data_IF_822908259564
#
_entry.id   IF_822908259564
#
_cell.length_a   1.000
_cell.length_b   1.000
_cell.length_c   1.000
_cell.angle_alpha   90.00
_cell.angle_beta   90.00
_cell.angle_gamma   90.00
#
_symmetry.space_group_name_H-M   'P 1'
#
loop_
_entity.id
_entity.type
_entity.pdbx_description
1 polymer ?
#
# COMPACT_ATOMS: atom_id res chain seq x y z
N UNK A 1 29.61 -16.39 -11.01
CA UNK A 1 28.26 -17.57 -10.76
C UNK A 1 26.82 -16.51 -10.78
N UNK A 2 26.25 -16.31 -12.00
CA UNK A 2 25.32 -15.32 -12.33
C UNK A 2 24.26 -15.62 -11.58
N UNK A 3 23.25 -15.03 -11.07
CA UNK A 3 22.35 -15.26 -10.28
C UNK A 3 20.80 -15.11 -11.16
N UNK A 4 20.08 -16.41 -11.37
CA UNK A 4 19.32 -17.01 -11.96
C UNK A 4 17.81 -16.56 -11.48
N UNK A 5 17.63 -15.43 -10.72
CA UNK A 5 16.26 -14.76 -10.24
C UNK A 5 15.11 -15.21 -11.16
N UNK A 6 14.38 -16.68 -11.41
CA UNK A 6 13.63 -16.95 -12.34
C UNK A 6 12.12 -16.48 -10.97
N UNK A 7 11.68 -15.57 -10.86
CA UNK A 7 10.07 -15.50 -10.36
C UNK A 7 9.59 -16.70 -11.36
N UNK A 8 8.90 -17.36 -10.39
CA UNK A 8 8.30 -18.53 -10.71
C UNK A 8 6.83 -18.26 -11.45
N UNK A 9 6.43 -16.47 -11.61
CA UNK A 9 5.86 -15.87 -12.77
C UNK A 9 6.20 -15.98 -13.45
N UNK A 10 7.30 -16.30 -13.83
CA UNK A 10 7.98 -15.87 -15.57
C UNK A 10 7.75 -17.90 -16.30
N UNK A 11 7.37 -18.64 -15.43
CA UNK A 11 8.10 -20.33 -16.09
C UNK A 11 6.58 -20.65 -16.83
N UNK A 12 5.50 -20.00 -16.22
CA UNK A 12 3.99 -20.20 -16.45
C UNK A 12 4.10 -19.58 -18.27
N UNK A 13 4.16 -20.15 -18.92
CA UNK A 13 4.12 -19.54 -20.75
C UNK A 13 2.71 -20.21 -20.25
N UNK A 14 1.74 -18.73 -20.53
CA UNK A 14 0.23 -18.97 -20.61
C UNK A 14 0.00 -18.68 -22.23
N UNK A 15 -0.39 -20.27 -22.94
CA UNK A 15 -1.22 -20.22 -23.39
C UNK A 15 -2.25 -19.68 -23.51
N UNK A 16 -2.82 -18.60 -24.45
CA UNK A 16 -3.90 -18.02 -23.81
C UNK A 16 -4.99 -18.62 -25.70
N UNK A 17 -5.79 -19.52 -24.55
CA UNK A 17 -6.47 -20.48 -25.55
C UNK A 17 -7.97 -18.94 -25.92
N UNK A 18 -8.07 -18.16 -26.51
CA UNK A 18 -9.12 -17.39 -26.60
C UNK A 18 -10.28 -18.25 -26.82
N UNK A 19 -10.91 -19.15 -25.22
CA UNK A 19 -12.54 -19.31 -25.58
C UNK A 19 -13.41 -18.32 -25.53
N UNK A 20 -14.27 -17.98 -26.49
CA UNK A 20 -15.25 -16.29 -26.71
C UNK A 20 -16.24 -17.00 -25.44
N UNK A 21 -15.56 -16.35 -24.41
CA UNK A 21 -17.24 -16.62 -23.02
C UNK A 21 -18.00 -15.68 -23.12
N UNK A 22 -19.35 -15.60 -22.98
CA UNK A 22 -20.32 -14.74 -23.30
C UNK A 22 -20.11 -13.78 -21.49
N UNK A 23 -19.82 -12.08 -21.44
CA UNK A 23 -19.67 -11.72 -20.89
C UNK A 23 -20.73 -11.65 -19.58
N UNK A 24 -20.63 -12.35 -18.64
CA UNK A 24 -21.51 -12.46 -17.49
C UNK A 24 -22.21 -11.39 -17.42
N UNK A 25 -23.46 -10.54 -17.06
CA UNK A 25 -23.99 -8.66 -16.77
C UNK A 25 -23.26 -8.58 -15.56
N UNK A 26 -23.12 -7.31 -15.64
CA UNK A 26 -22.15 -6.54 -14.63
C UNK A 26 -22.57 -6.76 -13.19
N UNK A 27 -21.97 -7.19 -12.28
CA UNK A 27 -21.75 -7.47 -10.93
C UNK A 27 -23.03 -6.49 -10.58
N UNK A 28 -24.36 -6.05 -9.89
CA UNK A 28 -24.92 -5.13 -9.05
C UNK A 28 -23.81 -4.23 -8.57
N UNK A 29 -23.65 -2.51 -8.61
CA UNK A 29 -22.72 -1.83 -7.85
C UNK A 29 -23.59 -1.86 -6.39
N UNK A 30 -21.97 -2.52 -5.46
CA UNK A 30 -22.62 -2.56 -4.03
C UNK A 30 -23.19 -1.32 -3.73
N UNK A 31 -24.02 -1.20 -3.15
CA UNK A 31 -24.95 0.01 -1.98
C UNK A 31 -23.18 0.33 -1.91
N UNK A 32 -23.53 2.73 -2.03
CA UNK A 32 -22.39 3.14 -1.35
C UNK A 32 -22.84 2.88 0.43
N UNK A 33 -21.97 2.89 0.97
CA UNK A 33 -21.00 2.66 2.17
C UNK A 33 -22.28 4.07 2.81
N UNK A 34 -23.36 3.64 3.48
CA UNK A 34 -23.75 5.23 4.33
C UNK A 34 -23.08 5.71 4.95
N UNK A 35 -22.92 7.06 4.96
CA UNK A 35 -21.56 7.95 5.02
C UNK A 35 -21.81 7.97 6.49
N UNK A 36 -20.32 7.51 6.95
CA UNK A 36 -20.61 7.49 8.04
C UNK A 36 -19.84 8.63 8.37
N UNK A 37 -20.92 9.32 8.74
CA UNK A 37 -20.54 10.15 10.57
C UNK A 37 -20.61 9.68 11.68
N UNK A 38 -19.64 8.97 11.47
CA UNK A 38 -18.94 8.42 12.90
C UNK A 38 -18.37 9.45 13.40
N UNK A 39 -19.52 10.57 14.62
CA UNK A 39 -19.52 10.84 15.77
C UNK A 39 -18.03 10.32 16.66
N UNK A 40 -17.26 9.70 16.06
CA UNK A 40 -16.23 8.89 17.26
C UNK A 40 -15.39 9.88 18.33
N UNK A 41 -16.35 10.06 19.11
CA UNK A 41 -15.93 10.54 20.46
C UNK A 41 -14.97 11.85 20.55
N UNK A 42 -15.71 12.99 20.48
CA UNK A 42 -15.23 13.98 20.80
C UNK A 42 -14.47 15.40 19.65
N UNK A 43 -13.77 14.68 18.46
CA UNK A 43 -13.11 15.51 17.39
C UNK A 43 -14.20 15.32 16.12
N UNK A 44 -14.98 16.28 15.84
CA UNK A 44 -16.01 16.57 14.82
C UNK A 44 -14.83 16.72 13.39
N UNK A 45 -14.21 15.95 13.12
CA UNK A 45 -13.48 15.93 11.69
C UNK A 45 -14.59 15.79 10.94
N UNK A 46 -14.73 16.78 10.00
CA UNK A 46 -16.19 16.04 8.45
C UNK A 46 -14.82 15.08 7.72
N UNK A 47 -15.17 13.78 7.99
CA UNK A 47 -14.50 12.87 7.13
C UNK A 47 -15.34 12.39 6.22
N UNK A 48 -15.03 12.09 4.81
CA UNK A 48 -16.12 12.14 3.55
C UNK A 48 -15.58 10.93 2.95
N UNK A 49 -16.13 9.94 2.89
CA UNK A 49 -16.22 8.66 2.00
C UNK A 49 -16.05 8.90 0.78
N UNK A 50 -14.64 8.23 0.24
CA UNK A 50 -14.58 8.17 -0.96
C UNK A 50 -15.01 6.65 -1.88
N UNK A 51 -15.03 6.74 -3.14
CA UNK A 51 -15.37 5.90 -4.03
C UNK A 51 -14.73 4.24 -3.95
N UNK A 52 -13.20 4.86 -3.55
CA UNK A 52 -12.05 3.65 -3.29
C UNK A 52 -11.61 3.74 -1.77
N UNK A 53 -12.80 3.82 -1.15
CA UNK A 53 -12.68 3.63 0.27
C UNK A 53 -11.67 4.35 1.36
N UNK A 54 -11.06 5.30 0.73
CA UNK A 54 -10.22 6.70 1.77
C UNK A 54 -11.58 7.65 2.22
N UNK A 55 -10.93 8.39 2.94
CA UNK A 55 -11.64 9.09 4.01
C UNK A 55 -11.14 10.48 3.45
N UNK A 56 -11.68 11.72 3.25
CA UNK A 56 -11.13 12.57 2.78
C UNK A 56 -11.36 13.79 3.85
N UNK A 57 -10.96 14.70 4.02
CA UNK A 57 -10.91 15.83 5.44
C UNK A 57 -10.94 17.06 4.74
N UNK A 58 -11.37 18.33 4.91
CA UNK A 58 -11.23 19.28 3.59
C UNK A 58 -10.94 20.00 4.89
N UNK A 59 -10.04 20.94 5.55
CA UNK A 59 -10.19 22.54 6.67
C UNK A 59 -10.00 23.57 5.41
N UNK A 60 -10.79 23.84 4.96
CA UNK A 60 -10.89 25.27 4.80
C UNK A 60 -10.33 26.54 5.60
N UNK A 61 -10.09 26.57 6.61
CA UNK A 61 -9.71 27.78 7.55
C UNK A 61 -8.27 27.37 7.55
N UNK A 62 -7.85 26.21 7.53
CA UNK A 62 -6.27 25.81 7.60
C UNK A 62 -5.66 25.20 6.12
N UNK A 63 -6.32 25.68 4.48
CA UNK A 63 -6.38 25.32 3.60
C UNK A 63 -5.27 24.03 3.51
N UNK A 64 -6.05 23.25 3.79
CA UNK A 64 -5.70 21.48 3.35
C UNK A 64 -6.63 20.99 3.45
N UNK A 65 -6.20 19.61 2.44
CA UNK A 65 -7.22 18.54 2.47
C UNK A 65 -6.32 17.35 3.17
N UNK A 66 -6.78 16.61 3.46
CA UNK A 66 -6.37 14.99 4.56
C UNK A 66 -7.00 14.10 3.70
N UNK A 67 -5.91 13.63 3.55
CA UNK A 67 -6.66 11.92 2.42
C UNK A 67 -6.34 10.55 3.58
N UNK A 68 -7.03 9.84 3.75
CA UNK A 68 -6.80 8.98 4.66
C UNK A 68 -7.03 7.93 3.61
N UNK A 69 -5.88 7.00 3.53
CA UNK A 69 -5.93 5.63 2.41
C UNK A 69 -6.68 4.40 3.14
N UNK A 70 -7.32 3.53 2.40
CA UNK A 70 -7.85 2.18 2.79
C UNK A 70 -6.67 1.42 3.99
N UNK A 71 -5.42 1.35 3.51
CA UNK A 71 -4.20 1.16 4.21
C UNK A 71 -3.53 1.80 5.87
N UNK A 72 -4.64 3.06 5.92
CA UNK A 72 -4.08 3.53 7.08
C UNK A 72 -3.19 4.70 7.35
N UNK A 73 -2.78 4.66 5.49
CA UNK A 73 -1.88 5.74 5.82
C UNK A 73 -2.35 7.43 5.06
N UNK A 74 -2.09 8.50 5.57
CA UNK A 74 -2.57 9.85 5.83
C UNK A 74 -1.78 10.22 4.76
N UNK A 75 -2.10 10.92 3.41
CA UNK A 75 -1.42 12.29 3.12
C UNK A 75 -2.09 13.08 3.08
N UNK A 76 -1.09 14.46 2.55
CA UNK A 76 -1.93 15.97 3.02
C UNK A 76 -1.44 16.49 2.14
N UNK A 77 -2.51 16.98 1.50
CA UNK A 77 -2.20 18.07 0.30
C UNK A 77 -2.39 19.44 0.73
N UNK A 78 -1.89 20.49 0.32
CA UNK A 78 -2.00 22.01 1.05
C UNK A 78 -2.93 22.77 -0.36
N UNK A 79 -3.81 23.29 -0.05
CA UNK A 79 -4.73 23.72 -0.68
C UNK A 79 -3.83 25.57 -1.30
N UNK A 80 -3.98 25.60 -2.30
CA UNK A 80 -4.05 27.11 -2.71
C UNK A 80 -4.67 27.95 -1.70
N UNK A 81 -4.53 28.94 -1.22
CA UNK A 81 -5.36 29.97 -0.06
C UNK A 81 -5.93 30.79 -1.41
N UNK A 82 -5.93 30.69 -3.08
CA UNK A 82 -6.72 31.24 -3.84
C UNK A 82 -8.09 30.84 -3.59
N UNK A 83 -9.04 31.08 -2.93
CA UNK A 83 -10.28 31.05 -3.57
C UNK A 83 -10.33 31.55 -4.36
N UNK A 84 -10.62 30.90 -5.39
CA UNK A 84 -11.02 31.29 -6.60
C UNK A 84 -12.13 32.60 -6.47
N UNK A 85 -11.80 33.45 -6.82
CA UNK A 85 -12.36 35.35 -7.11
C UNK A 85 -13.53 34.89 -7.80
N UNK A 86 -14.26 33.89 -7.93
CA UNK A 86 -14.97 33.85 -9.12
C UNK A 86 -16.27 33.70 -8.92
N UNK A 87 -16.87 33.72 -7.90
CA UNK A 87 -17.83 33.37 -7.12
C UNK A 87 -19.06 34.76 -7.14
N UNK A 88 -17.81 35.83 -7.69
CA UNK A 88 -17.95 37.40 -7.62
C UNK A 88 -17.70 37.74 -8.95
N UNK A 89 -18.42 37.77 -10.27
CA UNK A 89 -17.83 37.99 -11.66
C UNK A 89 -17.54 39.80 -11.26
N UNK A 90 -18.03 40.56 -10.12
CA UNK A 90 -17.49 42.15 -10.12
C UNK A 90 -16.31 42.09 -9.50
N UNK A 91 -15.69 41.23 -8.63
CA UNK A 91 -14.10 41.23 -8.18
C UNK A 91 -14.01 40.37 -9.38
N UNK A 92 -13.56 39.18 -10.06
CA UNK A 92 -12.82 39.10 -11.23
C UNK A 92 -12.90 40.15 -12.32
N UNK A 93 -14.07 41.32 -12.65
CA UNK A 93 -13.73 42.49 -13.83
C UNK A 93 -12.88 43.53 -12.88
N UNK A 94 -12.87 43.45 -11.76
CA UNK A 94 -12.88 44.42 -10.76
C UNK A 94 -10.77 44.12 -11.27
N UNK A 95 -10.51 43.26 -10.60
CA UNK A 95 -8.56 42.49 -10.81
C UNK A 95 -8.44 42.12 -11.80
N UNK A 96 -9.06 42.24 -13.14
CA UNK A 96 -8.53 41.90 -14.37
C UNK A 96 -8.39 43.62 -15.20
N UNK A 97 -9.39 44.53 -14.33
CA UNK A 97 -9.14 45.79 -14.69
C UNK A 97 -7.92 46.28 -14.01
N UNK A 98 -7.70 46.28 -12.88
CA UNK A 98 -6.81 46.58 -11.89
C UNK A 98 -5.29 45.77 -12.49
N UNK A 99 -5.68 44.56 -12.86
CA UNK A 99 -4.37 43.76 -13.48
C UNK A 99 -4.02 44.74 -14.92
N UNK A 100 -5.29 44.92 -15.87
CA UNK A 100 -4.81 45.54 -16.94
C UNK A 100 -4.74 47.50 -16.81
N UNK A 101 -4.94 47.73 -15.80
CA UNK A 101 -4.62 49.34 -15.47
C UNK A 101 -2.88 49.13 -14.59
N UNK A 102 -2.88 48.23 -13.95
CA UNK A 102 -1.42 47.97 -13.71
C UNK A 102 -0.07 47.55 -15.25
N UNK A 103 -0.57 46.61 -15.91
CA UNK A 103 0.44 46.56 -17.30
C UNK A 103 0.01 47.55 -17.67
N UNK A 104 -1.14 48.46 -18.08
CA UNK A 104 -1.14 49.86 -19.26
C UNK A 104 -0.39 51.37 -18.27
N UNK A 105 0.14 51.00 -17.18
CA UNK A 105 1.03 52.03 -16.82
C UNK A 105 2.16 52.28 -17.48
N UNK A 106 2.09 53.30 -18.33
CA UNK A 106 3.74 53.57 -19.14
C UNK A 106 4.52 54.13 -18.27
N UNK A 107 5.74 53.43 -17.98
CA UNK A 107 6.68 53.96 -17.06
C UNK A 107 7.27 52.79 -16.41
N UNK A 108 6.73 51.76 -16.29
CA UNK A 108 8.03 50.23 -15.92
C UNK A 108 9.20 50.11 -17.00
N UNK A 109 9.96 50.08 -15.91
CA UNK A 109 11.44 49.78 -16.71
C UNK A 109 11.22 49.07 -17.75
N UNK A 110 12.15 48.69 -18.97
CA UNK A 110 11.75 48.00 -19.79
C UNK A 110 12.68 46.40 -19.28
N UNK A 111 11.71 45.90 -19.14
CA UNK A 111 12.78 44.00 -18.74
C UNK A 111 13.63 44.16 -19.51
N UNK A 112 14.95 43.74 -18.92
CA UNK A 112 16.23 43.49 -19.32
C UNK A 112 16.18 42.58 -20.39
N UNK A 113 16.30 42.54 -22.13
CA UNK A 113 16.37 41.50 -22.72
C UNK A 113 16.72 40.57 -22.03
N UNK A 114 16.49 39.24 -21.85
CA UNK A 114 17.34 38.26 -21.51
C UNK A 114 18.45 37.76 -22.52
N UNK A 115 19.84 37.75 -21.70
CA UNK A 115 21.14 37.33 -23.15
C UNK A 115 20.51 35.92 -23.76
N UNK A 116 20.75 36.50 -24.38
CA UNK A 116 20.47 34.92 -25.72
C UNK A 116 21.44 33.92 -25.32
N UNK A 117 20.73 32.70 -24.41
CA UNK A 117 21.40 31.76 -24.32
C UNK A 117 22.04 30.73 -25.30
N UNK A 118 23.51 30.75 -25.27
CA UNK A 118 23.76 29.64 -26.83
C UNK A 118 23.59 28.46 -26.32
N UNK A 119 22.52 28.00 -25.48
CA UNK A 119 22.38 26.32 -25.35
C UNK A 119 21.12 26.01 -24.69
N UNK A 120 19.97 26.39 -25.94
CA UNK A 120 19.21 25.69 -26.71
C UNK A 120 19.64 23.61 -27.14
N UNK A 121 19.37 23.20 -26.43
CA UNK A 121 19.81 21.79 -26.53
C UNK A 121 19.19 21.41 -27.34
N UNK A 122 19.70 20.62 -29.28
CA UNK A 122 18.89 20.04 -30.01
C UNK A 122 18.33 19.08 -29.17
N UNK A 123 17.27 18.83 -29.89
CA UNK A 123 16.28 17.67 -29.40
C UNK A 123 16.44 16.89 -30.34
N UNK A 124 17.79 16.97 -31.21
CA UNK A 124 17.91 15.39 -31.65
C UNK A 124 19.07 15.29 -32.01
N UNK A 125 19.87 15.57 -30.88
CA UNK A 125 21.41 15.26 -30.71
C UNK A 125 21.52 13.79 -29.59
N UNK A 126 21.61 12.59 -30.33
CA UNK A 126 21.48 11.11 -30.42
C UNK A 126 22.80 11.34 -28.72
N UNK A 127 23.82 11.88 -28.59
CA UNK A 127 24.74 11.94 -27.59
C UNK A 127 24.02 12.31 -25.92
N UNK A 128 23.20 13.00 -26.03
CA UNK A 128 22.43 13.45 -24.71
C UNK A 128 21.85 12.55 -24.05
N UNK A 129 21.76 11.12 -24.83
CA UNK A 129 20.54 10.61 -24.02
C UNK A 129 21.01 9.35 -23.44
N UNK A 130 22.23 9.53 -23.02
CA UNK A 130 23.11 8.57 -22.13
C UNK A 130 23.16 8.73 -20.33
N UNK A 131 23.12 10.52 -19.77
CA UNK A 131 23.12 10.78 -18.41
C UNK A 131 21.46 10.69 -17.66
N UNK A 132 20.75 10.30 -18.46
CA UNK A 132 19.66 10.59 -18.25
C UNK A 132 19.15 8.68 -17.27
N UNK A 133 19.21 8.05 -17.19
CA UNK A 133 19.51 6.42 -17.03
C UNK A 133 20.59 6.13 -15.75
N UNK A 134 20.93 7.14 -14.91
CA UNK A 134 21.58 6.85 -13.40
C UNK A 134 20.86 7.51 -12.57
N UNK A 135 19.53 7.84 -12.54
CA UNK A 135 18.62 8.09 -11.46
C UNK A 135 17.86 6.57 -10.71
N UNK A 136 18.80 5.54 -10.55
CA UNK A 136 18.48 4.32 -9.62
C UNK A 136 18.30 4.99 -7.99
N UNK A 137 17.42 5.25 -7.69
CA UNK A 137 17.59 5.02 -6.14
C UNK A 137 17.61 4.10 -5.65
N UNK A 138 18.78 3.80 -4.52
CA UNK A 138 18.74 2.48 -3.87
C UNK A 138 17.70 1.84 -3.11
N UNK A 139 17.23 0.64 -2.86
CA UNK A 139 16.15 0.11 -2.16
C UNK A 139 17.17 0.08 -0.95
N UNK A 140 16.89 0.67 0.20
CA UNK A 140 17.14 0.65 1.76
C UNK A 140 17.02 1.79 2.78
N UNK A 141 16.03 1.90 3.13
CA UNK A 141 15.75 2.84 4.34
C UNK A 141 15.84 2.32 5.56
N UNK A 142 16.69 1.65 5.99
CA UNK A 142 16.22 0.97 7.76
C UNK A 142 17.59 2.11 8.26
N UNK A 143 16.46 2.77 9.34
CA UNK A 143 17.10 3.28 10.26
C UNK A 143 17.07 4.67 9.93
N UNK A 144 16.35 5.50 10.94
CA UNK A 144 15.95 7.13 11.24
C UNK A 144 17.67 7.17 12.00
N UNK A 145 18.42 7.39 11.47
CA UNK A 145 19.43 8.33 12.12
C UNK A 145 18.96 9.84 11.65
N UNK A 146 19.55 11.03 12.73
CA UNK A 146 19.03 12.19 11.85
C UNK A 146 20.24 12.37 10.97
N UNK A 147 19.82 12.89 9.97
CA UNK A 147 20.39 13.37 8.89
C UNK A 147 21.25 15.43 9.19
N UNK A 148 22.54 14.83 8.93
CA UNK A 148 22.85 16.15 8.87
C UNK A 148 22.32 17.79 8.03
N UNK A 149 21.42 18.46 9.22
CA UNK A 149 21.48 19.52 8.68
C UNK A 149 22.65 20.39 8.03
N UNK A 150 22.74 20.61 6.81
CA UNK A 150 24.03 21.88 6.08
C UNK A 150 23.22 22.88 6.28
N UNK A 151 23.68 23.62 7.13
CA UNK A 151 23.30 25.14 7.66
C UNK A 151 24.02 26.14 6.79
N UNK A 152 23.66 26.21 5.17
CA UNK A 152 24.16 27.31 4.75
C UNK A 152 24.03 29.04 5.20
N UNK A 153 24.90 29.35 6.22
CA UNK A 153 24.70 30.65 6.59
C UNK A 153 24.64 31.71 5.71
N UNK A 154 23.81 31.90 4.42
CA UNK A 154 23.68 32.86 3.51
C UNK A 154 22.29 33.96 4.32
N UNK A 155 22.83 34.94 5.20
CA UNK A 155 21.97 35.98 5.76
C UNK A 155 21.44 36.80 4.61
N UNK A 156 20.48 36.54 3.62
CA UNK A 156 19.81 37.16 2.97
C UNK A 156 18.17 37.67 3.94
N UNK A 157 18.64 39.40 3.75
CA UNK A 157 17.03 39.27 4.92
C UNK A 157 15.61 39.06 3.90
N UNK A 158 15.34 38.15 4.60
CA UNK A 158 13.74 37.87 4.58
C UNK A 158 13.17 38.81 4.69
N UNK A 159 12.79 39.22 3.94
CA UNK A 159 11.69 41.01 4.42
C UNK A 159 10.20 40.55 4.96
N UNK A 160 9.75 41.29 5.52
CA UNK A 160 8.67 41.27 5.86
C UNK A 160 7.48 40.23 5.11
N UNK A 161 7.58 40.00 3.73
CA UNK A 161 6.69 39.20 3.05
C UNK A 161 7.47 36.96 3.49
N UNK A 162 8.72 36.83 3.62
CA UNK A 162 9.39 35.76 4.27
C UNK A 162 8.96 35.72 5.17
N UNK A 163 8.92 36.71 6.24
CA UNK A 163 8.06 36.29 7.92
C UNK A 163 6.81 36.10 7.69
N UNK A 164 5.89 36.76 6.95
CA UNK A 164 4.50 36.42 6.39
C UNK A 164 4.38 35.03 6.02
N UNK A 165 5.12 34.49 4.53
CA UNK A 165 5.36 33.55 4.47
C UNK A 165 5.44 32.07 5.51
N UNK A 166 6.46 32.14 6.57
CA UNK A 166 6.45 31.74 7.44
C UNK A 166 5.86 31.55 8.28
N UNK A 167 4.93 32.58 8.57
CA UNK A 167 4.24 32.57 9.87
C UNK A 167 2.43 32.04 9.30
N UNK A 168 2.68 32.05 8.07
CA UNK A 168 1.33 30.97 7.30
C UNK A 168 1.75 29.46 7.40
N UNK A 169 2.86 29.24 7.01
CA UNK A 169 3.38 27.70 7.12
C UNK A 169 3.32 27.18 8.79
N UNK A 170 3.29 28.04 9.65
CA UNK A 170 3.30 27.44 10.91
C UNK A 170 1.88 27.58 11.26
N UNK A 171 0.78 27.78 10.62
CA UNK A 171 -0.88 27.68 11.34
C UNK A 171 -0.81 26.47 10.48
N UNK A 172 -0.60 26.50 9.64
CA UNK A 172 -1.03 24.98 8.70
C UNK A 172 -0.35 23.50 9.76
N UNK A 173 1.10 24.18 9.81
CA UNK A 173 1.25 22.83 10.58
C UNK A 173 0.84 22.60 11.86
N UNK A 174 0.07 23.16 12.59
CA UNK A 174 -0.68 22.51 14.15
C UNK A 174 -2.02 22.29 13.61
N UNK A 175 -2.66 22.45 12.46
CA UNK A 175 -3.57 22.28 12.15
C UNK A 175 -3.56 20.30 11.35
N UNK A 176 -2.76 20.37 10.28
CA UNK A 176 -1.99 19.34 10.55
C UNK A 176 -1.68 18.43 10.73
N UNK A 177 -0.68 18.63 12.16
CA UNK A 177 -0.47 17.75 13.30
C UNK A 177 -1.22 17.21 14.26
N UNK A 178 -2.62 18.22 14.67
CA UNK A 178 -3.67 17.83 15.12
C UNK A 178 -4.75 16.72 14.17
N UNK A 179 -4.51 17.26 12.89
CA UNK A 179 -5.56 16.08 12.24
C UNK A 179 -4.81 14.63 12.66
N UNK A 180 -3.28 15.08 12.34
CA UNK A 180 -2.41 13.18 12.22
C UNK A 180 -2.86 12.69 13.76
N UNK A 181 -2.92 13.30 14.51
CA UNK A 181 -3.32 12.91 16.19
C UNK A 181 -4.55 12.38 16.40
N UNK A 182 -5.56 13.03 15.62
CA UNK A 182 -6.74 12.92 16.07
C UNK A 182 -7.44 11.70 15.29
N UNK A 183 -6.80 11.63 14.05
CA UNK A 183 -7.04 10.24 12.97
C UNK A 183 -6.47 9.27 13.08
N UNK A 184 -5.58 9.59 14.25
CA UNK A 184 -4.34 7.79 14.41
C UNK A 184 -5.27 6.54 15.15
N UNK A 185 -5.80 6.98 16.14
CA UNK A 185 -6.46 5.45 16.14
C UNK A 185 -7.28 4.80 15.04
N UNK A 186 -8.19 5.54 14.32
CA UNK A 186 -9.28 5.04 12.70
C UNK A 186 -7.97 4.62 12.03
N UNK A 187 -6.99 5.74 11.74
CA UNK A 187 -5.78 4.81 11.04
C UNK A 187 -5.34 3.56 11.05
N UNK A 188 -4.97 3.29 12.84
CA UNK A 188 -4.87 1.93 13.18
C UNK A 188 -5.41 0.73 12.94
N UNK A 189 -6.54 1.02 12.98
CA UNK A 189 -7.67 0.26 12.82
C UNK A 189 -7.96 0.01 11.39
N UNK A 190 -7.52 1.44 10.44
CA UNK A 190 -7.98 0.73 9.20
C UNK A 190 -6.98 0.18 8.28
N UNK A 191 -5.22 0.28 8.72
CA UNK A 191 -4.77 -0.42 8.58
C UNK A 191 -4.29 -1.76 8.97
N UNK A 192 -4.98 -2.25 10.05
CA UNK A 192 -5.09 -3.75 10.51
C UNK A 192 -6.32 -4.72 9.73
N UNK A 193 -7.40 -3.84 9.55
CA UNK A 193 -8.34 -4.31 8.55
C UNK A 193 -7.91 -4.38 6.93
N UNK A 194 -7.12 -3.62 6.77
CA UNK A 194 -6.70 -3.71 5.46
C UNK A 194 -5.53 -5.11 5.41
N UNK A 195 -4.90 -5.30 6.18
CA UNK A 195 -4.08 -6.10 6.21
C UNK A 195 -5.11 -7.40 6.53
N UNK A 196 -5.67 -7.40 7.50
CA UNK A 196 -6.74 -8.88 7.86
C UNK A 196 -7.24 -9.32 6.15
N UNK A 197 -8.10 -7.87 5.24
CA UNK A 197 -8.44 -8.40 3.98
C UNK A 197 -7.15 -8.65 3.00
N UNK A 198 -6.34 -8.17 2.70
CA UNK A 198 -4.83 -8.93 2.31
C UNK A 198 -4.96 -9.76 1.77
N UNK A 199 -4.16 -10.04 3.68
CA UNK A 199 -4.41 -12.10 3.85
C UNK A 199 -5.31 -12.60 3.45
N UNK A 200 -6.65 -12.45 3.86
CA UNK A 200 -7.68 -13.37 3.39
C UNK A 200 -7.61 -13.18 1.75
N UNK A 201 -7.66 -12.38 1.14
CA UNK A 201 -7.31 -12.64 -0.20
C UNK A 201 -6.39 -13.14 -0.57
N UNK A 202 -5.37 -13.33 -0.03
CA UNK A 202 -4.23 -14.33 -0.38
C UNK A 202 -3.99 -15.48 -0.44
N UNK A 203 -4.76 -15.73 1.27
CA UNK A 203 -5.25 -17.30 1.29
C UNK A 203 -6.40 -17.87 0.14
N UNK A 204 -7.21 -16.88 -0.22
CA UNK A 204 -7.97 -17.34 -1.66
C UNK A 204 -7.13 -17.46 -2.47
N UNK A 205 -6.39 -16.95 -3.00
CA UNK A 205 -5.81 -17.31 -4.22
C UNK A 205 -4.97 -18.27 -4.23
N UNK A 206 -4.50 -18.54 -3.02
CA UNK A 206 -2.95 -19.41 -2.39
C UNK A 206 -4.36 -20.74 -3.10
N UNK A 207 -5.19 -21.31 -2.23
CA UNK A 207 -6.83 -21.97 -2.32
C UNK A 207 -6.83 -22.88 -3.66
N UNK A 208 -6.54 -21.26 -4.80
CA UNK A 208 -6.92 -21.37 -6.41
C UNK A 208 -5.75 -21.81 -6.82
N UNK A 209 -4.74 -21.38 -6.81
CA UNK A 209 -3.73 -21.93 -7.23
C UNK A 209 -2.71 -23.12 -7.19
N UNK A 210 -3.62 -23.51 -5.81
CA UNK A 210 -2.84 -25.37 -5.38
C UNK A 210 -3.71 -25.86 -6.09
N UNK A 211 -4.93 -25.88 -6.21
CA UNK A 211 -6.09 -26.60 -7.09
C UNK A 211 -5.96 -26.54 -8.85
N UNK A 212 -5.58 -25.31 -8.83
CA UNK A 212 -4.81 -25.46 -10.13
C UNK A 212 -3.24 -26.07 -10.79
N UNK A 213 -2.64 -26.30 -9.57
CA UNK A 213 -1.20 -27.15 -10.49
C UNK A 213 -1.53 -28.72 -9.47
N UNK A 214 -2.55 -28.92 -9.48
CA UNK A 214 -2.86 -29.78 -8.92
C UNK A 214 -3.87 -30.85 -9.96
N UNK A 215 -4.79 -30.14 -10.59
CA UNK A 215 -6.33 -30.64 -11.35
C UNK A 215 -5.20 -30.55 -13.11
N UNK A 216 -3.94 -29.74 -13.19
CA UNK A 216 -3.51 -29.80 -14.44
C UNK A 216 -2.74 -31.17 -15.25
N UNK A 217 -3.55 -31.23 -16.05
CA UNK A 217 -3.14 -32.65 -16.66
C UNK A 217 -2.00 -32.86 -17.58
N UNK A 218 -1.43 -31.66 -17.83
CA UNK A 218 -0.35 -31.84 -18.44
C UNK A 218 1.01 -31.92 -17.61
N UNK A 219 1.02 -32.02 -16.34
CA UNK A 219 2.04 -32.73 -15.10
C UNK A 219 1.60 -33.83 -14.76
N UNK A 220 2.90 -34.06 -14.98
CA UNK A 220 2.91 -35.61 -13.99
C UNK A 220 2.74 -35.31 -12.65
N UNK A 221 2.81 -36.46 -12.47
CA UNK A 221 2.14 -36.83 -10.74
C UNK A 221 3.23 -35.95 -9.64
N UNK A 222 4.61 -36.17 -10.13
CA UNK A 222 5.89 -35.76 -9.71
C UNK A 222 6.09 -34.45 -9.91
N UNK A 223 5.84 -33.94 -11.13
CA UNK A 223 6.20 -32.54 -11.29
C UNK A 223 4.73 -31.35 -10.53
N UNK A 224 3.57 -32.15 -10.54
CA UNK A 224 2.57 -31.75 -9.02
C UNK A 224 3.24 -31.47 -7.98
N UNK A 225 3.51 -32.19 -7.34
CA UNK A 225 4.10 -32.33 -6.13
C UNK A 225 5.61 -31.50 -5.92
N UNK A 226 6.17 -31.60 -6.90
CA UNK A 226 7.37 -30.61 -7.00
C UNK A 226 7.29 -29.02 -6.65
N UNK A 227 5.94 -28.67 -7.59
CA UNK A 227 5.94 -27.45 -7.65
C UNK A 227 5.09 -27.29 -6.25
N UNK A 228 3.96 -28.03 -5.83
CA UNK A 228 3.34 -27.94 -4.52
C UNK A 228 4.49 -27.33 -3.45
N UNK A 229 5.70 -28.44 -3.36
CA UNK A 229 6.47 -28.16 -2.26
C UNK A 229 7.72 -26.78 -2.84
N UNK A 230 7.46 -26.10 -4.14
CA UNK A 230 8.29 -24.63 -4.31
C UNK A 230 7.86 -23.84 -3.87
N UNK A 231 6.42 -23.60 -4.43
CA UNK A 231 4.99 -22.62 -3.49
C UNK A 231 5.03 -22.87 -1.82
N UNK A 232 5.74 -23.91 -1.37
CA UNK A 232 5.85 -24.12 0.60
C UNK A 232 6.92 -23.22 0.77
N UNK A 233 8.02 -23.96 -0.31
CA UNK A 233 9.74 -23.26 0.13
C UNK A 233 9.52 -21.55 -0.02
N UNK A 234 8.54 -21.08 -1.07
CA UNK A 234 8.89 -19.69 -1.12
C UNK A 234 7.96 -18.64 -0.25
N UNK A 235 7.21 -19.66 0.52
CA UNK A 235 6.61 -18.74 2.11
C UNK A 235 7.36 -17.94 2.47
N UNK A 236 9.03 -18.46 2.81
CA UNK A 236 10.17 -17.97 3.92
C UNK A 236 10.12 -16.19 2.90
N UNK A 237 10.31 -16.41 1.69
CA UNK A 237 10.93 -15.27 1.19
C UNK A 237 10.16 -13.85 1.55
N UNK A 238 8.88 -14.09 2.14
CA UNK A 238 8.31 -12.87 2.47
C UNK A 238 8.74 -12.27 3.78
N UNK A 239 9.51 -13.66 4.93
CA UNK A 239 9.68 -12.92 6.04
C UNK A 239 11.07 -12.23 6.29
N UNK A 240 11.80 -12.08 5.46
CA UNK A 240 13.45 -11.42 5.48
C UNK A 240 13.49 -10.29 6.54
N UNK A 241 12.81 -9.70 6.26
CA UNK A 241 13.18 -8.36 6.89
C UNK A 241 12.80 -8.05 9.03
N UNK A 242 13.47 -8.49 9.53
CA UNK A 242 13.61 -8.33 10.92
C UNK A 242 12.61 -6.65 11.35
N UNK A 243 11.43 -7.16 11.82
CA UNK A 243 10.84 -6.19 12.41
C UNK A 243 9.00 -6.36 11.99
N UNK A 244 8.37 -7.44 10.83
CA UNK A 244 7.25 -7.64 10.65
C UNK A 244 6.95 -9.26 10.95
N UNK A 245 6.84 -9.49 11.99
CA UNK A 245 6.21 -10.57 13.12
C UNK A 245 4.73 -10.99 12.48
N UNK A 246 3.85 -10.11 11.56
CA UNK A 246 3.13 -10.11 11.29
C UNK A 246 3.04 -10.95 9.36
N UNK A 247 4.08 -10.87 8.93
CA UNK A 247 4.52 -11.13 7.18
C UNK A 247 5.26 -12.71 8.31
N UNK A 248 5.82 -12.96 9.39
CA UNK A 248 6.00 -14.42 9.70
C UNK A 248 5.00 -15.32 9.74
N UNK A 249 4.14 -14.91 10.77
CA UNK A 249 2.78 -15.47 10.77
C UNK A 249 2.04 -16.43 9.56
N UNK A 250 1.64 -14.68 8.84
CA UNK A 250 1.11 -14.98 7.12
C UNK A 250 1.94 -16.07 6.42
N UNK A 251 3.44 -16.22 6.27
CA UNK A 251 3.90 -17.44 5.87
C UNK A 251 3.95 -18.59 6.31
N UNK A 252 3.52 -18.73 7.84
CA UNK A 252 3.66 -19.91 8.32
C UNK A 252 2.20 -20.87 8.18
N UNK A 253 1.57 -19.71 8.34
CA UNK A 253 -0.47 -19.93 8.13
C UNK A 253 -0.29 -20.56 6.83
N UNK A 254 0.18 -20.23 5.34
CA UNK A 254 0.28 -20.63 4.29
C UNK A 254 0.74 -22.01 4.12
N UNK A 255 1.87 -22.24 4.54
CA UNK A 255 2.96 -23.25 4.89
C UNK A 255 1.92 -24.22 5.31
N UNK A 256 1.26 -24.15 6.39
CA UNK A 256 0.25 -25.13 7.24
C UNK A 256 -1.27 -25.48 6.33
N UNK A 257 -1.27 -24.60 5.50
CA UNK A 257 -2.96 -24.55 4.32
C UNK A 257 -1.94 -25.92 3.44
N UNK A 258 -0.85 -24.92 2.74
CA UNK A 258 -0.42 -26.24 1.75
C UNK A 258 -0.16 -27.94 2.01
N UNK A 259 0.03 -28.07 3.23
CA UNK A 259 0.86 -29.04 3.30
C UNK A 259 -0.90 -29.69 4.22
N UNK A 260 -1.53 -28.97 4.72
CA UNK A 260 -3.22 -29.46 4.55
C UNK A 260 -3.82 -30.12 3.27
N UNK A 261 -3.61 -29.57 2.13
CA UNK A 261 -3.92 -29.24 1.19
C UNK A 261 -3.18 -30.59 0.66
N UNK A 262 -2.09 -30.61 0.59
CA UNK A 262 -1.59 -32.10 0.21
C UNK A 262 -1.81 -33.41 0.85
N UNK A 263 -2.05 -33.41 2.42
CA UNK A 263 -2.37 -34.40 2.95
C UNK A 263 -3.95 -34.67 2.44
N UNK A 264 -4.59 -33.94 1.92
CA UNK A 264 -6.12 -34.51 2.05
C UNK A 264 -5.95 -34.55 0.11
N UNK A 265 -5.08 -34.24 -0.59
CA UNK A 265 -5.14 -35.08 -1.94
C UNK A 265 -4.16 -35.78 -2.68
N UNK A 266 -3.32 -36.04 -1.76
CA UNK A 266 -1.81 -37.03 -1.80
C UNK A 266 -2.05 -37.79 -0.65
N UNK A 267 -2.93 -38.38 0.33
CA UNK A 267 -2.78 -39.11 1.59
C UNK A 267 -1.36 -40.43 1.41
N UNK A 268 -1.09 -40.20 3.02
CA UNK A 268 0.05 -40.80 3.15
C UNK A 268 -0.31 -42.70 2.32
N UNK A 269 1.03 -43.06 1.60
CA UNK A 269 0.56 -44.05 1.23
C UNK A 269 -0.32 -44.77 -0.32
N UNK A 270 -0.50 -43.39 -0.50
CA UNK A 270 -1.20 -43.06 -2.25
C UNK A 270 -0.34 -43.23 -2.94
N UNK A 271 -0.43 -43.64 -4.26
CA UNK A 271 0.66 -43.49 -5.49
C UNK A 271 1.08 -41.93 -5.88
N UNK A 272 -0.09 -40.98 -5.55
CA UNK A 272 0.14 -39.77 -5.10
C UNK A 272 1.10 -38.74 -4.52
N UNK A 273 1.58 -39.71 -3.08
CA UNK A 273 1.91 -39.44 -1.98
C UNK A 273 3.39 -39.16 -2.25
N UNK A 274 4.51 -37.99 -1.11
CA UNK A 274 5.01 -38.44 -1.51
C UNK A 274 6.18 -39.34 -0.88
N UNK A 275 7.44 -39.18 -1.63
CA UNK A 275 8.07 -40.80 -1.61
C UNK A 275 9.08 -39.94 -0.44
N UNK A 276 9.72 -41.12 0.83
CA UNK A 276 10.60 -40.88 2.23
C UNK A 276 11.66 -40.16 0.92
N UNK A 277 12.10 -40.97 -0.07
CA UNK A 277 13.27 -40.49 -1.12
C UNK A 277 13.57 -39.51 -1.71
N UNK A 278 11.84 -38.75 -1.80
CA UNK A 278 11.64 -37.66 -2.80
C UNK A 278 11.31 -36.64 -1.59
N UNK A 279 11.53 -36.43 -0.71
CA UNK A 279 11.02 -35.99 0.64
C UNK A 279 12.61 -35.20 1.28
N UNK A 280 12.69 -36.38 1.46
CA UNK A 280 14.73 -36.34 1.47
C UNK A 280 15.36 -35.45 0.56
N UNK A 281 14.92 -35.39 -1.12
CA UNK A 281 15.61 -34.51 -1.99
C UNK A 281 15.14 -32.95 -1.43
N UNK A 282 14.07 -33.08 -1.84
CA UNK A 282 13.21 -31.91 -1.60
C UNK A 282 14.21 -30.81 -0.30
N UNK A 283 14.03 -31.70 0.84
CA UNK A 283 14.67 -30.84 1.79
C UNK A 283 16.04 -30.35 2.02
N UNK A 284 16.76 -31.34 0.75
CA UNK A 284 17.99 -30.81 0.89
C UNK A 284 18.67 -29.77 0.18
N UNK A 285 17.40 -29.16 -1.06
CA UNK A 285 17.10 -28.00 -1.78
C UNK A 285 16.62 -27.18 -1.17
N UNK A 286 15.93 -26.95 -0.33
CA UNK A 286 14.86 -26.39 -0.23
C UNK A 286 15.98 -24.86 0.70
N UNK A 287 15.39 -23.44 0.28
CA UNK A 287 15.51 -22.33 1.16
C UNK A 287 14.92 -21.86 2.58
N UNK A 288 13.88 -22.34 2.77
CA UNK A 288 13.22 -22.66 3.82
C UNK A 288 14.23 -23.27 5.04
N UNK A 289 13.68 -22.23 6.38
CA UNK A 289 14.68 -22.36 7.65
C UNK A 289 13.15 -24.15 7.53
N UNK A 290 12.48 -23.74 8.32
CA UNK A 290 11.47 -24.97 8.51
C UNK A 290 12.05 -26.32 7.67
N UNK A 291 11.65 -27.54 8.02
CA UNK A 291 11.57 -28.45 7.04
C UNK A 291 10.06 -29.01 7.07
N UNK A 292 10.17 -29.68 4.99
CA UNK A 292 8.87 -29.69 4.53
C UNK A 292 9.00 -30.96 5.06
N UNK A 293 7.70 -30.94 5.71
CA UNK A 293 7.48 -32.85 6.12
C UNK A 293 5.66 -32.96 6.09
N UNK A 294 4.67 -32.81 5.00
CA UNK A 294 3.44 -32.68 5.31
C UNK A 294 2.98 -34.04 5.65
N UNK A 295 3.30 -34.70 6.07
CA UNK A 295 2.93 -36.27 6.86
C UNK A 295 3.27 -36.02 8.35
N UNK A 296 4.18 -35.47 9.02
CA UNK A 296 4.46 -35.72 10.01
C UNK A 296 3.19 -35.22 10.65
N UNK A 297 2.97 -35.64 11.78
CA UNK A 297 1.60 -35.27 13.25
C UNK A 297 1.48 -33.62 13.06
N UNK A 298 -0.08 -33.05 12.71
CA UNK A 298 0.19 -31.54 12.71
C UNK A 298 1.05 -30.70 14.11
N UNK A 299 1.83 -30.45 13.76
CA UNK A 299 2.14 -29.21 14.82
C UNK A 299 0.92 -28.79 15.96
N UNK A 300 0.94 -29.27 16.83
CA UNK A 300 -0.18 -28.42 17.72
C UNK A 300 -0.12 -27.35 17.48
N UNK A 301 -1.11 -26.76 16.95
CA UNK A 301 -1.25 -25.20 16.43
C UNK A 301 -1.36 -24.63 18.14
N UNK A 302 -0.39 -23.68 18.51
CA UNK A 302 -0.66 -22.80 19.87
C UNK A 302 -1.76 -22.08 20.03
N UNK A 303 -2.55 -21.72 18.62
CA UNK A 303 -4.09 -20.90 18.55
C UNK A 303 -4.65 -21.56 18.51
N UNK A 304 -5.25 -23.08 18.11
CA UNK A 304 -6.16 -23.94 18.37
C UNK A 304 -6.36 -24.91 19.75
N UNK A 305 -5.92 -24.40 20.76
CA UNK A 305 -5.88 -25.02 22.02
C UNK A 305 -7.09 -23.77 22.58
N UNK A 306 -7.46 -22.99 22.43
CA UNK A 306 -8.37 -22.26 23.16
C UNK A 306 -9.69 -21.92 22.00
N UNK A 307 -10.99 -22.27 22.28
CA UNK A 307 -11.89 -21.73 21.77
C UNK A 307 -11.83 -20.75 23.29
N UNK A 308 -11.65 -19.69 22.71
CA UNK A 308 -11.92 -18.57 24.31
C UNK A 308 -13.21 -18.52 24.49
N UNK A 309 -13.60 -18.86 25.64
CA UNK A 309 -14.85 -18.89 25.89
C UNK A 309 -15.56 -17.51 25.26
N UNK A 310 -16.12 -17.39 24.23
CA UNK A 310 -17.06 -16.17 24.30
C UNK A 310 -17.56 -15.82 25.52
N UNK A 311 -17.15 -15.20 26.71
CA UNK A 311 -17.79 -14.38 27.77
C UNK A 311 -18.58 -13.21 27.31
N UNK A 312 -19.94 -14.05 27.08
CA UNK A 312 -21.20 -13.42 26.97
C UNK A 312 -21.51 -12.02 27.52
N UNK A 313 -21.09 -11.47 27.26
CA UNK A 313 -20.89 -9.81 28.19
C UNK A 313 -22.20 -9.80 28.55
N UNK A 314 -23.51 -10.26 27.92
CA UNK A 314 -24.65 -9.88 28.98
C UNK A 314 -25.50 -10.81 29.63
N UNK A 315 -24.63 -11.56 30.55
CA UNK A 315 -24.27 -12.16 31.77
C UNK A 315 -24.64 -11.31 32.79
N UNK A 316 -23.89 -9.78 33.03
CA UNK A 316 -23.75 -9.32 34.06
C UNK A 316 -24.72 -7.91 34.04
N UNK A 317 -25.69 -7.85 33.43
CA UNK A 317 -26.98 -6.73 33.47
C UNK A 317 -27.80 -7.38 34.03
N UNK A 318 -28.20 -8.18 34.79
CA UNK A 318 -29.43 -8.80 35.09
C UNK A 318 -29.55 -8.85 36.43
N UNK A 319 -28.21 -8.00 37.87
CA UNK A 319 -28.68 -8.12 38.75
C UNK A 319 -28.84 -6.77 39.25
N UNK A 320 -30.17 -6.10 39.24
CA UNK A 320 -30.19 -4.53 40.38
C UNK A 320 -31.62 -4.81 40.95
N UNK A 321 -31.54 -5.75 42.42
CA UNK A 321 -32.34 -5.73 42.95
C UNK A 321 -33.59 -4.47 42.97
N UNK A 322 -34.85 -4.11 43.20
CA UNK A 322 -35.41 -2.88 43.31
C UNK A 322 -35.32 -2.50 45.05
#
# INVERSE_FOLDING_TARGET
>A
MAGWRLTLRDALGLGLVAGSIAAAPPAPRPAPPPSLTETHDGSALDLHPRADGSLEHVDRKAHFTGIIRPDGRAQLEDRPAIEPLVDDPRRVAQFLRDLGDAIARPGGPDPPSPPADPHTPDPYDPRGRLDAATDRSPPGAGSLGPAPIMLGVGVRMGGLADMLLRRGQRRHTKAKQAFLEQTAPMRDQMARDHEQRRQRTAMLQLGRELSTVWRDPARSAAERRRALFLLWDDCEELARDEGDDGRREGGEQMRRRIEAFIRRVAPPGSDDAFDPLELSRLNRSRHSRQRFDPYAAPRADPLELAPTPVEDPERDRSSHPQ
#
